data_IF_316995258836
#
_entry.id   IF_316995258836
#
_cell.length_a   1.000
_cell.length_b   1.000
_cell.length_c   1.000
_cell.angle_alpha   90.00
_cell.angle_beta   90.00
_cell.angle_gamma   90.00
#
_symmetry.space_group_name_H-M   'P 1'
#
loop_
_entity.id
_entity.type
_entity.pdbx_description
1 polymer ?
#
# COMPACT_ATOMS: atom_id res chain seq x y z
N UNK A 1 -4.84 1.00 -3.78
CA UNK A 1 -5.32 -0.37 -4.26
C UNK A 1 -4.40 -1.62 -5.10
N UNK A 2 -4.69 -2.38 -5.01
CA UNK A 2 -3.70 -3.51 -5.84
C UNK A 2 -4.68 -4.30 -6.35
N UNK A 3 -3.94 -4.65 -8.27
CA UNK A 3 -5.49 -4.70 -9.46
C UNK A 3 -4.14 -5.73 -9.88
N UNK A 4 -4.67 -7.37 -10.18
CA UNK A 4 -3.49 -8.39 -10.86
C UNK A 4 -4.84 -8.09 -12.49
N UNK A 5 -3.30 -8.23 -13.56
CA UNK A 5 -4.15 -8.07 -14.76
C UNK A 5 -3.58 -9.56 -15.28
N UNK A 6 -4.28 -10.34 -15.52
CA UNK A 6 -3.65 -11.99 -15.94
C UNK A 6 -4.69 -12.65 -17.27
N UNK A 7 -4.16 -13.23 -17.91
CA UNK A 7 -4.49 -13.86 -18.96
C UNK A 7 -3.13 -14.65 -19.94
N UNK A 8 -3.41 -15.97 -21.00
CA UNK A 8 -2.42 -16.35 -21.51
C UNK A 8 -1.31 -14.88 -22.48
N UNK A 9 -0.39 -15.40 -22.98
CA UNK A 9 -0.02 -14.84 -23.63
C UNK A 9 -0.47 -14.35 -25.24
N UNK A 10 -0.15 -13.06 -25.58
CA UNK A 10 -1.20 -12.42 -26.84
C UNK A 10 -2.15 -12.10 -26.38
N UNK A 11 -2.52 -12.33 -25.16
CA UNK A 11 -4.21 -11.82 -24.47
C UNK A 11 -4.42 -10.32 -24.43
N UNK A 12 -3.66 -9.48 -25.22
CA UNK A 12 -3.66 -7.93 -24.95
C UNK A 12 -3.44 -7.24 -23.87
N UNK A 13 -2.77 -8.26 -22.65
CA UNK A 13 -2.73 -7.64 -21.11
C UNK A 13 -1.96 -6.20 -21.05
N UNK A 14 -0.94 -6.15 -21.91
CA UNK A 14 0.04 -4.87 -21.99
C UNK A 14 -0.35 -3.94 -22.66
N UNK A 15 -1.13 -3.49 -23.54
CA UNK A 15 -2.20 -2.77 -24.08
C UNK A 15 -3.16 -2.40 -23.27
N UNK A 16 -4.07 -2.81 -22.56
CA UNK A 16 -4.94 -2.67 -21.45
C UNK A 16 -3.80 -2.16 -20.24
N UNK A 17 -2.96 -2.52 -19.93
CA UNK A 17 -2.04 -2.21 -18.71
C UNK A 17 -1.63 -0.30 -19.39
N UNK A 18 -0.88 -0.28 -20.43
CA UNK A 18 -0.50 0.97 -21.10
C UNK A 18 -2.05 1.84 -21.09
N UNK A 19 -3.38 2.07 -21.67
CA UNK A 19 -4.27 2.14 -21.98
C UNK A 19 -4.92 2.83 -20.29
N UNK A 20 -5.10 1.64 -20.00
CA UNK A 20 -5.22 2.46 -17.98
C UNK A 20 -4.28 3.09 -17.42
N UNK A 21 -3.18 3.16 -17.31
CA UNK A 21 -1.72 3.80 -16.79
C UNK A 21 -2.33 5.34 -17.16
N UNK A 22 -2.16 5.24 -18.74
CA UNK A 22 -3.10 6.65 -19.37
C UNK A 22 -3.99 6.99 -18.79
N UNK A 23 -4.84 6.49 -18.75
CA UNK A 23 -6.29 7.11 -18.30
C UNK A 23 -5.94 7.75 -16.84
N UNK A 24 -5.74 6.69 -16.06
CA UNK A 24 -5.28 7.20 -14.49
C UNK A 24 -4.72 8.37 -14.58
N UNK A 25 -3.38 8.32 -14.87
CA UNK A 25 -2.42 9.12 -15.12
C UNK A 25 -3.29 10.56 -15.55
N UNK A 26 -4.06 10.78 -16.10
CA UNK A 26 -4.88 11.94 -17.17
C UNK A 26 -5.97 12.54 -16.09
N UNK A 27 -6.33 11.64 -14.79
CA UNK A 27 -7.42 11.87 -14.16
C UNK A 27 -6.47 12.26 -12.86
N UNK A 28 -5.11 12.44 -12.76
CA UNK A 28 -4.55 12.22 -11.65
C UNK A 28 -4.29 11.57 -10.59
N UNK A 29 -4.38 10.20 -10.77
CA UNK A 29 -3.80 9.20 -10.37
C UNK A 29 -2.63 8.79 -10.22
N UNK A 30 -1.73 8.44 -8.71
CA UNK A 30 -0.79 8.20 -8.69
C UNK A 30 -0.98 6.20 -9.36
N UNK A 31 -0.17 5.83 -10.10
CA UNK A 31 0.30 4.56 -10.81
C UNK A 31 1.25 4.17 -10.41
N UNK A 32 1.39 2.93 -9.51
CA UNK A 32 2.37 2.09 -10.41
C UNK A 32 2.31 0.61 -11.03
N UNK A 33 3.03 0.25 -11.61
CA UNK A 33 3.20 -1.27 -12.33
C UNK A 33 3.80 -2.40 -11.36
N UNK A 34 3.83 -3.44 -11.77
CA UNK A 34 4.48 -4.78 -11.44
C UNK A 34 4.42 -5.38 -13.03
N UNK A 35 5.61 -5.65 -13.40
CA UNK A 35 5.03 -6.94 -14.31
C UNK A 35 6.00 -8.04 -13.71
N UNK A 36 4.67 -9.07 -13.66
CA UNK A 36 5.43 -10.17 -12.85
C UNK A 36 5.62 -11.46 -14.71
N UNK A 37 6.52 -11.50 -14.19
CA UNK A 37 7.21 -13.52 -15.56
C UNK A 37 7.53 -14.44 -15.02
N UNK A 38 6.77 -15.12 -14.88
CA UNK A 38 6.91 -16.93 -14.62
C UNK A 38 8.39 -17.75 -15.15
N UNK A 39 8.86 -17.01 -16.17
CA UNK A 39 10.52 -17.78 -17.07
C UNK A 39 11.25 -16.94 -16.30
N UNK A 40 12.57 -17.57 -15.62
CA UNK A 40 13.54 -16.59 -14.71
C UNK A 40 14.02 -16.29 -15.79
N UNK A 41 13.52 -15.05 -16.24
CA UNK A 41 14.34 -13.50 -16.72
C UNK A 41 14.30 -12.56 -15.94
N UNK A 42 15.98 -11.97 -16.27
CA UNK A 42 16.37 -10.83 -15.96
C UNK A 42 16.70 -9.79 -16.29
N UNK A 43 16.06 -8.56 -15.87
CA UNK A 43 16.38 -7.27 -16.31
C UNK A 43 18.02 -6.98 -16.26
N UNK A 44 18.93 -7.61 -15.60
CA UNK A 44 20.37 -7.47 -15.92
C UNK A 44 20.90 -8.75 -16.42
N UNK A 45 21.78 -8.00 -17.49
CA UNK A 45 22.25 -9.03 -18.25
C UNK A 45 24.03 -8.99 -17.89
N UNK A 46 24.02 -10.96 -18.12
CA UNK A 46 25.22 -11.38 -17.56
C UNK A 46 26.60 -10.80 -18.28
N UNK A 47 27.73 -10.54 -17.64
CA UNK A 47 28.66 -9.80 -17.94
C UNK A 47 28.73 -8.70 -17.80
N UNK A 48 27.61 -7.78 -17.25
CA UNK A 48 27.49 -6.44 -17.11
C UNK A 48 28.28 -6.00 -15.54
N UNK A 49 28.46 -4.28 -15.61
CA UNK A 49 28.88 -4.57 -14.21
C UNK A 49 28.06 -4.65 -12.75
N UNK A 50 26.83 -4.39 -13.26
CA UNK A 50 25.86 -4.75 -12.41
C UNK A 50 25.55 -6.16 -12.15
N UNK A 51 25.28 -7.30 -13.03
CA UNK A 51 25.47 -8.74 -12.72
C UNK A 51 26.73 -8.66 -11.93
N UNK A 52 28.33 -8.63 -12.89
CA UNK A 52 29.85 -8.41 -11.71
C UNK A 52 29.58 -7.99 -10.12
N UNK A 53 28.85 -7.33 -9.89
CA UNK A 53 28.62 -6.49 -8.55
C UNK A 53 27.68 -8.03 -7.85
N UNK A 54 26.91 -8.19 -8.15
CA UNK A 54 26.00 -9.48 -7.59
C UNK A 54 26.59 -10.45 -7.47
N UNK A 55 27.88 -11.26 -8.45
CA UNK A 55 28.33 -12.23 -8.24
C UNK A 55 29.31 -12.15 -7.57
N UNK A 56 29.75 -10.81 -7.24
CA UNK A 56 30.83 -10.39 -6.02
C UNK A 56 30.33 -10.80 -4.51
N UNK A 57 29.03 -10.35 -4.56
CA UNK A 57 28.26 -10.74 -3.18
C UNK A 57 27.01 -9.48 -3.03
N UNK A 58 26.80 -8.40 -3.91
CA UNK A 58 26.65 -7.38 -3.90
C UNK A 58 24.85 -7.98 -3.76
N UNK A 59 23.73 -7.44 -3.26
CA UNK A 59 22.90 -7.34 -3.17
C UNK A 59 21.47 -6.43 -2.16
N UNK A 60 20.40 -5.43 -2.70
CA UNK A 60 20.51 -5.26 -3.74
C UNK A 60 21.75 -4.47 -4.79
N UNK A 61 21.94 -4.63 -5.84
CA UNK A 61 22.57 -3.55 -7.08
C UNK A 61 21.95 -2.78 -7.56
N UNK A 62 22.75 -1.31 -7.31
CA UNK A 62 21.91 0.07 -7.54
C UNK A 62 22.81 0.19 -8.80
N UNK A 63 21.53 0.12 -10.02
CA UNK A 63 22.11 1.21 -11.11
C UNK A 63 21.71 2.62 -11.11
N UNK A 64 22.71 3.72 -11.49
CA UNK A 64 21.94 5.19 -11.58
C UNK A 64 22.86 5.62 -12.63
N UNK A 65 21.65 6.31 -13.43
CA UNK A 65 22.27 6.93 -14.81
C UNK A 65 21.40 8.17 -14.50
N UNK A 66 21.77 9.52 -15.64
CA UNK A 66 20.78 10.70 -15.46
C UNK A 66 19.30 10.64 -16.71
N UNK A 67 19.19 9.11 -17.04
CA UNK A 67 18.11 8.70 -17.57
C UNK A 67 17.41 7.89 -16.89
N UNK A 68 17.83 6.90 -15.63
CA UNK A 68 17.04 6.37 -14.62
C UNK A 68 18.04 5.65 -13.42
N UNK A 69 17.19 5.34 -12.69
CA UNK A 69 18.03 4.52 -11.58
C UNK A 69 16.87 3.09 -10.84
N UNK A 70 17.53 2.28 -11.18
CA UNK A 70 17.50 0.63 -11.61
C UNK A 70 17.68 -0.01 -10.25
N UNK A 71 16.80 -0.57 -8.78
CA UNK A 71 17.09 -1.37 -8.17
C UNK A 71 17.21 -2.83 -8.31
N UNK A 72 18.24 -3.47 -8.78
CA UNK A 72 18.22 -4.87 -8.92
C UNK A 72 18.15 -6.11 -7.48
N UNK A 73 17.57 -6.84 -7.30
CA UNK A 73 17.43 -7.30 -6.39
C UNK A 73 17.47 -8.64 -6.70
N UNK A 74 18.52 -9.76 -6.71
CA UNK A 74 18.59 -11.52 -7.15
C UNK A 74 17.66 -12.12 -6.51
N UNK A 75 16.87 -11.90 -6.10
CA UNK A 75 15.91 -13.22 -5.26
C UNK A 75 14.69 -12.43 -5.23
N UNK A 76 13.69 -13.73 -5.23
CA UNK A 76 12.00 -13.56 -5.57
C UNK A 76 11.84 -12.81 -3.99
N UNK A 77 11.37 -11.81 -4.91
CA UNK A 77 10.41 -10.78 -3.83
C UNK A 77 8.90 -11.25 -4.02
N UNK A 78 8.30 -11.48 -2.87
CA UNK A 78 6.35 -11.93 -2.50
C UNK A 78 6.03 -10.16 -3.31
N UNK A 79 5.02 -10.76 -3.81
CA UNK A 79 4.10 -9.46 -4.51
C UNK A 79 3.44 -8.63 -3.33
N UNK A 80 3.54 -8.94 -2.31
CA UNK A 80 2.69 -7.87 -1.10
C UNK A 80 4.16 -7.23 -0.58
N UNK A 81 5.07 -7.36 -0.67
CA UNK A 81 6.73 -7.10 -0.06
C UNK A 81 6.87 -6.18 -1.36
N UNK A 82 6.71 -6.15 -1.84
CA UNK A 82 6.78 -5.01 -3.92
C UNK A 82 6.11 -4.62 -3.15
N UNK A 83 4.48 -4.84 -3.24
CA UNK A 83 3.37 -3.82 -2.77
C UNK A 83 3.96 -2.37 -1.85
N UNK A 84 3.89 -3.52 -0.74
CA UNK A 84 4.62 -2.76 0.58
C UNK A 84 5.61 -1.50 0.27
N UNK A 85 6.72 -2.20 -0.29
CA UNK A 85 8.08 -1.16 -0.82
C UNK A 85 7.17 -0.01 -1.48
N UNK A 86 6.70 -0.39 -2.82
CA UNK A 86 6.17 0.89 -3.58
C UNK A 86 4.82 1.89 -2.61
N UNK A 87 4.12 1.23 -1.90
CA UNK A 87 3.38 1.98 -0.86
C UNK A 87 4.18 3.40 -0.03
N UNK A 88 4.89 2.59 0.50
CA UNK A 88 5.83 3.30 1.56
C UNK A 88 6.78 4.82 0.23
N UNK A 89 7.67 4.36 -0.56
CA UNK A 89 8.19 5.44 -0.90
C UNK A 89 6.90 6.13 -1.80
N UNK A 90 6.46 5.58 -2.42
CA UNK A 90 5.97 6.37 -3.68
C UNK A 90 4.32 6.72 -3.96
N UNK A 91 3.40 6.15 -2.43
CA UNK A 91 2.33 5.80 -2.26
C UNK A 91 1.55 6.33 -3.53
N UNK A 92 1.06 5.12 -4.07
CA UNK A 92 0.36 5.20 -5.12
C UNK A 92 -1.03 5.10 -4.58
N UNK A 93 -2.10 5.51 -5.49
CA UNK A 93 -3.43 5.40 -5.70
C UNK A 93 -3.73 3.80 -5.98
N UNK A 94 -3.22 3.08 -7.52
CA UNK A 94 -2.96 2.03 -7.97
C UNK A 94 -1.64 1.23 -7.69
N UNK A 95 -1.92 0.32 -7.67
CA UNK A 95 -0.42 -0.50 -8.11
C UNK A 95 -1.67 -1.82 -8.87
N UNK A 96 -0.69 -1.50 -10.25
CA UNK A 96 -1.24 -2.92 -11.60
C UNK A 96 -0.18 -3.73 -11.54
N UNK A 97 -0.77 -5.26 -11.56
CA UNK A 97 0.06 -6.57 -11.57
C UNK A 97 0.08 -7.27 -12.49
N UNK A 98 0.77 -6.59 -13.61
CA UNK A 98 0.50 -7.81 -14.99
C UNK A 98 1.13 -9.20 -14.96
N UNK A 99 0.56 -10.06 -15.32
CA UNK A 99 0.99 -11.12 -15.62
C UNK A 99 1.07 -12.37 -14.55
N UNK A 100 0.76 -12.32 -13.18
CA UNK A 100 0.66 -13.12 -11.61
C UNK A 100 -1.07 -13.11 -11.72
N UNK A 101 -1.05 -14.79 -11.86
CA UNK A 101 -2.45 -15.39 -11.48
C UNK A 101 -2.76 -15.78 -9.81
N UNK A 102 -1.24 -15.83 -9.50
CA UNK A 102 -1.61 -15.94 -7.75
C UNK A 102 -1.38 -14.98 -7.10
N UNK A 103 -2.15 -15.02 -5.76
CA UNK A 103 -1.86 -13.87 -4.68
C UNK A 103 -3.45 -13.33 -4.30
N UNK A 104 -3.38 -12.98 -3.20
CA UNK A 104 -4.74 -12.72 -2.36
C UNK A 104 -5.06 -10.89 -2.88
N UNK A 105 -5.35 -10.72 -4.10
CA UNK A 105 -5.67 -9.63 -4.41
C UNK A 105 -6.99 -9.62 -5.68
N UNK A 106 -6.94 -8.83 -5.89
CA UNK A 106 -8.65 -8.34 -6.46
C UNK A 106 -8.02 -8.44 -8.11
N UNK A 107 -8.27 -9.27 -9.36
CA UNK A 107 -7.85 -9.62 -10.61
C UNK A 107 -9.13 -9.21 -11.83
N UNK A 108 -8.49 -9.15 -13.08
CA UNK A 108 -9.16 -8.87 -14.18
C UNK A 108 -8.71 -10.07 -14.76
N UNK A 109 -9.47 -10.87 -15.55
CA UNK A 109 -9.20 -11.80 -16.19
C UNK A 109 -9.10 -11.75 -18.09
N UNK A 110 -8.08 -11.71 -18.77
CA UNK A 110 -8.25 -11.64 -20.37
C UNK A 110 -7.99 -12.90 -20.82
N UNK A 111 -8.72 -12.76 -22.30
CA UNK A 111 -9.22 -14.41 -23.17
C UNK A 111 -9.76 -14.93 -22.45
N UNK A 112 -9.42 -15.84 -22.87
CA UNK A 112 -10.63 -17.86 -22.38
C UNK A 112 -9.64 -18.28 -21.10
N UNK A 113 -9.02 -17.47 -20.60
CA UNK A 113 -8.70 -18.30 -19.32
C UNK A 113 -9.51 -18.53 -18.13
N UNK A 114 -9.33 -19.36 -17.18
CA UNK A 114 -10.09 -19.88 -16.14
C UNK A 114 -10.01 -18.76 -14.99
N UNK A 115 -11.29 -18.17 -14.44
CA UNK A 115 -11.18 -17.15 -13.47
C UNK A 115 -10.80 -17.84 -12.44
N UNK A 116 -9.96 -16.59 -11.30
CA UNK A 116 -9.51 -17.53 -9.72
C UNK A 116 -11.57 -16.54 -9.15
N UNK A 117 -11.03 -17.17 -7.95
CA UNK A 117 -11.91 -17.03 -6.61
C UNK A 117 -12.02 -15.24 -6.57
N UNK A 118 -10.53 -14.83 -6.85
CA UNK A 118 -10.45 -13.09 -6.92
C UNK A 118 -10.59 -12.43 -8.27
N UNK A 119 -11.35 -12.97 -8.98
CA UNK A 119 -11.43 -12.77 -10.37
C UNK A 119 -12.64 -12.02 -10.50
N UNK A 120 -12.39 -10.28 -10.43
CA UNK A 120 -13.68 -9.49 -10.54
C UNK A 120 -14.22 -8.83 -11.97
N UNK A 121 -13.67 -8.71 -12.85
CA UNK A 121 -14.15 -8.88 -14.55
C UNK A 121 -13.42 -9.76 -15.30
N UNK A 122 -13.97 -9.79 -16.19
CA UNK A 122 -13.65 -10.56 -17.43
C UNK A 122 -13.53 -9.90 -18.67
N UNK A 123 -12.30 -9.86 -19.57
CA UNK A 123 -12.54 -9.20 -20.51
C UNK A 123 -13.20 -8.12 -20.76
N UNK A 124 -12.86 -7.26 -19.80
CA UNK A 124 -13.49 -5.79 -19.48
C UNK A 124 -13.25 -4.72 -20.77
N UNK A 125 -14.01 -3.99 -21.40
CA UNK A 125 -13.13 -2.37 -22.32
C UNK A 125 -13.08 -1.44 -20.84
N UNK A 126 -12.16 -0.62 -21.40
CA UNK A 126 -11.62 0.28 -21.08
C UNK A 126 -12.19 1.04 -20.09
N UNK A 127 -13.61 1.43 -19.97
CA UNK A 127 -13.88 2.30 -19.88
C UNK A 127 -14.98 1.58 -18.58
N UNK A 128 -15.02 0.36 -18.73
CA UNK A 128 -15.95 -0.56 -17.72
C UNK A 128 -14.63 -0.25 -16.50
N UNK A 129 -13.33 -1.23 -16.99
CA UNK A 129 -12.39 -1.18 -16.17
C UNK A 129 -11.94 0.43 -15.23
N UNK A 130 -12.28 1.50 -15.57
CA UNK A 130 -11.74 2.22 -15.10
C UNK A 130 -12.56 2.67 -14.20
N UNK A 131 -13.81 2.80 -14.83
CA UNK A 131 -14.90 2.77 -13.68
C UNK A 131 -14.73 2.15 -12.08
N UNK A 132 -14.03 1.02 -12.36
CA UNK A 132 -14.38 -0.17 -11.86
C UNK A 132 -13.32 0.02 -10.63
N UNK A 133 -11.97 0.75 -11.14
CA UNK A 133 -10.83 1.04 -10.51
C UNK A 133 -11.08 2.41 -9.60
N UNK A 134 -12.13 3.23 -10.27
CA UNK A 134 -12.14 4.36 -9.56
C UNK A 134 -12.79 4.40 -8.49
N UNK A 135 -14.05 3.62 -8.57
CA UNK A 135 -14.92 3.01 -7.63
C UNK A 135 -14.05 2.80 -6.58
N UNK A 136 -13.61 1.29 -6.56
CA UNK A 136 -12.27 0.62 -5.31
C UNK A 136 -11.25 1.92 -4.83
N UNK A 137 -10.76 2.64 -5.48
CA UNK A 137 -9.97 3.89 -4.89
C UNK A 137 -11.22 4.64 -4.27
N UNK A 138 -11.86 4.94 -4.44
CA UNK A 138 -12.92 6.33 -3.62
C UNK A 138 -12.85 4.81 -2.30
N UNK A 139 -13.54 3.67 -2.81
CA UNK A 139 -13.83 2.95 -1.09
C UNK A 139 -12.54 3.38 -0.33
N UNK A 140 -11.06 2.29 -0.90
CA UNK A 140 -9.89 2.72 -0.10
C UNK A 140 -9.81 3.74 0.15
N UNK A 141 -10.17 5.33 0.06
CA UNK A 141 -9.68 6.49 0.55
C UNK A 141 -10.78 6.39 2.19
N UNK A 142 -12.14 6.23 1.62
CA UNK A 142 -12.85 5.95 2.63
C UNK A 142 -12.46 5.25 3.97
N UNK A 143 -12.10 3.91 3.58
CA UNK A 143 -11.67 3.59 4.58
C UNK A 143 -10.80 3.41 5.16
N UNK A 144 -9.68 4.27 4.63
CA UNK A 144 -8.39 5.21 5.32
C UNK A 144 -8.64 6.15 6.82
N UNK A 145 -9.82 6.66 6.15
CA UNK A 145 -10.37 7.72 6.91
C UNK A 145 -11.58 7.45 8.12
N UNK A 146 -11.88 6.30 8.18
CA UNK A 146 -12.62 5.68 9.01
C UNK A 146 -11.71 4.34 10.51
N UNK A 147 -12.25 4.84 11.38
CA UNK A 147 -11.29 3.53 12.14
C UNK A 147 -11.09 1.99 11.88
N UNK A 148 -11.74 1.48 10.85
CA UNK A 148 -11.35 0.45 10.57
C UNK A 148 -11.52 -1.03 11.61
N UNK A 149 -12.35 -0.61 12.65
CA UNK A 149 -12.67 -1.66 13.52
C UNK A 149 -13.83 -2.79 13.33
N UNK A 150 -14.19 -2.71 12.13
CA UNK A 150 -15.61 -3.41 11.71
C UNK A 150 -16.75 -3.94 13.39
N UNK A 151 -16.51 -2.87 13.47
CA UNK A 151 -17.35 -3.37 15.12
C UNK A 151 -19.21 -3.29 14.52
N UNK A 152 -19.59 -2.88 13.30
CA UNK A 152 -21.06 -3.23 12.80
C UNK A 152 -21.69 -2.55 13.95
N UNK A 153 -21.45 -1.50 14.57
CA UNK A 153 -22.38 -0.46 15.58
C UNK A 153 -22.99 0.66 14.36
N UNK A 154 -22.81 0.42 13.28
CA UNK A 154 -23.63 1.38 12.36
C UNK A 154 -24.34 0.33 11.63
N UNK A 155 -24.64 -0.49 11.72
CA UNK A 155 -25.17 -1.88 10.89
C UNK A 155 -24.12 -2.48 9.57
N UNK A 156 -23.39 -2.02 9.89
CA UNK A 156 -22.70 -2.68 8.54
C UNK A 156 -21.19 -2.47 9.06
N UNK A 157 -20.15 -3.76 8.02
CA UNK A 157 -18.46 -3.58 8.46
C UNK A 157 -18.13 -2.45 7.54
N UNK A 158 -16.84 -2.39 7.87
CA UNK A 158 -16.47 -1.17 7.64
C UNK A 158 -16.92 -1.05 5.68
N UNK A 159 -16.22 -2.23 5.21
CA UNK A 159 -15.92 -2.40 3.77
C UNK A 159 -17.42 -1.99 3.39
N UNK A 160 -18.15 -2.18 3.75
CA UNK A 160 -19.63 -2.11 3.16
C UNK A 160 -20.27 -0.80 3.48
N UNK A 161 -19.89 -0.10 5.49
CA UNK A 161 -19.89 1.39 4.94
C UNK A 161 -18.92 2.25 3.98
N UNK A 162 -18.08 1.94 3.75
CA UNK A 162 -17.05 2.96 2.74
C UNK A 162 -18.23 2.63 1.56
N UNK A 163 -18.03 1.77 0.73
CA UNK A 163 -19.11 1.34 0.09
C UNK A 163 -20.34 2.17 -0.08
N UNK A 164 -20.74 2.13 1.17
CA UNK A 164 -22.07 2.99 0.87
C UNK A 164 -21.94 4.58 1.16
N UNK A 165 -21.16 4.57 1.71
CA UNK A 165 -20.80 6.57 1.51
C UNK A 165 -20.09 6.74 0.04
N UNK A 166 -19.39 6.39 -0.81
CA UNK A 166 -18.84 6.08 -2.17
C UNK A 166 -20.05 6.24 -2.74
N UNK A 167 -21.41 5.46 -2.92
CA UNK A 167 -22.83 5.04 -3.45
C UNK A 167 -23.43 6.42 -2.96
N UNK A 168 -23.18 6.85 -2.14
CA UNK A 168 -23.99 8.38 -1.74
C UNK A 168 -24.76 7.95 -0.73
N UNK A 169 -24.92 6.89 -0.35
CA UNK A 169 -26.47 6.30 0.73
C UNK A 169 -26.08 6.82 2.31
N UNK A 170 -24.69 7.25 2.74
CA UNK A 170 -24.20 7.88 3.88
C UNK A 170 -22.96 8.49 4.00
N UNK A 171 -22.98 9.21 4.85
CA UNK A 171 -22.21 10.12 5.14
C UNK A 171 -20.89 9.26 5.81
N UNK A 172 -19.76 10.20 5.74
CA UNK A 172 -18.35 9.61 6.25
C UNK A 172 -19.17 9.31 8.38
N UNK A 173 -19.67 11.10 8.72
CA UNK A 173 -20.53 11.37 9.83
C UNK A 173 -20.95 9.83 10.53
N UNK A 174 -21.88 9.30 9.73
CA UNK A 174 -22.81 8.48 10.23
C UNK A 174 -21.92 7.16 10.84
N UNK A 175 -20.62 7.35 10.77
CA UNK A 175 -19.57 6.12 11.25
C UNK A 175 -19.50 6.20 12.98
N UNK A 176 -20.27 5.49 13.98
CA UNK A 176 -20.04 5.82 15.28
C UNK A 176 -19.06 5.79 15.98
N UNK A 177 -18.04 5.07 16.05
CA UNK A 177 -16.84 5.19 16.69
C UNK A 177 -15.36 6.40 15.67
N UNK A 178 -16.22 7.00 14.57
CA UNK A 178 -15.65 8.64 13.98
C UNK A 178 -14.84 9.17 15.09
N UNK A 179 -13.96 9.26 15.16
CA UNK A 179 -13.42 9.89 16.76
C UNK A 179 -13.26 11.24 16.22
N UNK A 180 -13.60 12.04 17.40
CA UNK A 180 -13.49 13.69 17.68
C UNK A 180 -12.22 14.32 17.54
N UNK A 181 -11.25 13.61 17.89
CA UNK A 181 -9.85 14.14 17.56
C UNK A 181 -8.97 13.00 16.47
N UNK A 182 -8.03 13.65 15.83
CA UNK A 182 -6.94 12.95 15.13
C UNK A 182 -5.97 12.45 16.21
N UNK A 183 -5.97 11.17 16.58
CA UNK A 183 -4.57 9.99 16.73
C UNK A 183 -4.11 9.28 15.87
N UNK A 184 -2.95 8.83 15.58
CA UNK A 184 -2.64 7.65 14.66
C UNK A 184 -1.66 7.18 15.14
N UNK A 185 -1.82 6.22 15.26
CA UNK A 185 -0.45 4.88 16.08
C UNK A 185 -0.45 3.76 15.19
N UNK A 186 1.31 3.81 14.47
CA UNK A 186 1.89 2.47 13.96
C UNK A 186 2.85 1.81 14.38
N UNK A 187 2.56 0.64 14.07
CA UNK A 187 3.78 -0.26 14.90
C UNK A 187 4.13 -0.70 13.64
N UNK A 188 5.76 -0.39 13.34
CA UNK A 188 6.47 -1.17 11.98
C UNK A 188 5.66 -0.63 10.76
N UNK A 189 5.48 0.36 10.35
CA UNK A 189 4.44 0.68 9.39
C UNK A 189 3.11 0.42 8.80
N UNK A 190 2.58 -0.26 9.98
CA UNK A 190 1.14 -0.91 10.13
C UNK A 190 0.67 0.09 10.99
N UNK A 191 -0.57 1.01 10.78
CA UNK A 191 -1.73 1.90 11.74
C UNK A 191 -2.46 0.94 12.22
N UNK A 192 -2.53 1.14 13.51
CA UNK A 192 -3.59 0.68 14.53
C UNK A 192 -4.90 1.25 14.49
N UNK A 193 -5.80 0.25 14.53
CA UNK A 193 -7.28 0.67 14.51
C UNK A 193 -7.95 1.44 15.67
N UNK A 194 -7.95 2.41 16.01
CA UNK A 194 -8.55 3.26 16.69
C UNK A 194 -9.51 3.87 16.46
N UNK A 195 -10.71 3.52 17.60
CA UNK A 195 -12.08 3.91 17.96
C UNK A 195 -12.07 5.96 18.58
N UNK A 196 -13.12 6.28 18.66
CA UNK A 196 -13.39 7.00 18.90
C UNK A 196 -12.63 7.50 20.51
N UNK A 197 -13.09 6.47 21.57
CA UNK A 197 -12.31 6.42 23.22
C UNK A 197 -11.05 6.75 22.72
N UNK A 198 -10.50 5.37 21.95
CA UNK A 198 -8.83 4.90 22.37
C UNK A 198 -8.37 6.02 21.52
N UNK A 199 -8.37 6.99 20.44
CA UNK A 199 -8.12 8.17 20.09
C UNK A 199 -7.70 9.56 20.81
N UNK A 200 -8.99 9.68 22.04
CA UNK A 200 -8.84 10.35 22.58
C UNK A 200 -8.30 10.04 23.80
N UNK A 201 -8.09 9.32 24.10
CA UNK A 201 -6.92 8.48 25.56
C UNK A 201 -5.58 8.50 24.95
N UNK A 202 -5.60 7.93 23.84
CA UNK A 202 -3.91 8.35 23.18
C UNK A 202 -4.02 9.94 23.42
N UNK A 203 -4.93 10.78 22.45
CA UNK A 203 -4.35 12.72 22.59
C UNK A 203 -4.28 13.38 23.48
N UNK A 204 -4.89 13.10 24.37
CA UNK A 204 -5.37 13.41 25.70
C UNK A 204 -3.59 13.15 26.82
N UNK A 205 -3.68 11.93 26.84
CA UNK A 205 -2.26 11.40 27.32
C UNK A 205 -1.01 12.01 26.79
N UNK A 206 -0.39 11.77 25.58
CA UNK A 206 0.19 12.31 24.95
C UNK A 206 0.55 13.96 25.31
N UNK A 207 -0.73 14.52 25.39
CA UNK A 207 -0.59 16.26 25.24
C UNK A 207 -0.20 16.40 26.44
N UNK A 208 -0.74 15.49 27.30
CA UNK A 208 -0.67 15.58 28.96
C UNK A 208 1.33 15.44 29.21
N UNK A 209 1.53 14.22 28.60
CA UNK A 209 2.79 14.20 28.85
C UNK A 209 3.87 15.27 28.14
N UNK A 210 3.44 16.11 27.13
CA UNK A 210 4.40 16.77 26.38
C UNK A 210 4.03 17.98 26.69
N UNK A 211 2.79 18.35 27.12
CA UNK A 211 2.56 19.95 27.73
C UNK A 211 3.30 20.57 28.79
N UNK A 212 4.34 19.87 29.39
CA UNK A 212 5.27 20.37 29.91
C UNK A 212 6.71 20.24 29.67
N UNK A 213 6.85 19.92 28.38
CA UNK A 213 8.09 20.21 27.75
C UNK A 213 8.29 21.92 27.19
N UNK A 214 9.25 22.62 27.05
CA UNK A 214 9.84 23.50 26.35
C UNK A 214 9.59 23.47 25.20
N UNK A 215 8.54 24.44 24.51
CA UNK A 215 8.72 24.54 23.33
C UNK A 215 7.62 23.82 22.42
N UNK A 216 6.76 23.43 23.95
CA UNK A 216 4.98 23.02 22.99
C UNK A 216 4.58 23.79 22.95
N UNK A 217 3.82 24.05 21.90
CA UNK A 217 2.64 24.52 21.45
C UNK A 217 0.95 23.85 21.45
N UNK A 218 0.25 24.23 22.20
CA UNK A 218 -1.45 23.62 22.15
C UNK A 218 -1.92 23.22 20.87
N UNK A 219 -2.03 24.08 19.83
CA UNK A 219 -2.24 24.13 18.56
C UNK A 219 -1.64 23.76 17.67
N UNK A 220 -0.45 22.93 17.66
CA UNK A 220 0.49 21.99 16.72
C UNK A 220 0.33 20.93 16.71
N UNK A 221 0.32 20.07 15.52
CA UNK A 221 0.76 18.80 15.76
C UNK A 221 1.83 17.78 16.89
N UNK A 222 1.65 17.06 17.22
CA UNK A 222 2.87 16.63 17.75
C UNK A 222 3.00 14.91 17.38
N UNK A 223 4.09 14.85 17.22
CA UNK A 223 4.73 13.56 16.50
C UNK A 223 6.02 12.99 17.84
N UNK A 224 5.85 11.73 17.79
CA UNK A 224 6.24 11.29 18.37
C UNK A 224 6.61 9.80 18.07
N UNK A 225 8.59 9.78 17.95
CA UNK A 225 8.83 8.66 17.26
C UNK A 225 9.66 7.84 18.50
N UNK A 226 9.11 6.67 18.55
CA UNK A 226 9.88 5.40 19.80
C UNK A 226 10.35 4.58 18.55
N UNK A 227 11.61 4.44 19.07
CA UNK A 227 12.61 3.34 18.29
C UNK A 227 12.97 2.02 19.46
N UNK A 228 13.35 0.52 18.74
CA UNK A 228 13.15 -0.21 19.64
C UNK A 228 14.13 -0.42 21.18
N UNK A 229 13.89 -0.56 22.14
CA UNK A 229 14.20 -0.25 23.02
C UNK A 229 15.54 -1.15 23.32
N UNK A 230 16.60 0.08 23.53
CA UNK A 230 18.22 -0.72 23.51
C UNK A 230 18.27 -1.58 24.92
N UNK A 231 18.47 -2.66 24.78
CA UNK A 231 19.01 -3.20 26.28
C UNK A 231 19.95 -2.16 26.84
N UNK A 232 20.01 -2.08 28.06
CA UNK A 232 20.78 -1.12 28.96
C UNK A 232 22.13 -1.72 29.14
N UNK A 233 22.86 -1.61 28.85
CA UNK A 233 24.18 -2.41 29.15
C UNK A 233 24.46 -1.93 30.39
N UNK A 234 24.33 -2.71 31.84
CA UNK A 234 24.39 -2.92 32.98
C UNK A 234 26.34 -2.93 32.92
N UNK A 235 26.65 -1.95 32.74
CA UNK A 235 28.57 -1.94 33.01
C UNK A 235 29.05 -2.67 33.92
N UNK A 236 29.63 -4.35 33.71
CA UNK A 236 30.33 -4.67 34.62
C UNK A 236 31.19 -3.63 35.56
N UNK A 237 30.18 -3.33 36.61
CA UNK A 237 31.65 -3.19 37.82
C UNK A 237 32.88 -3.83 37.88
N UNK A 238 33.95 -3.16 37.76
CA UNK A 238 35.23 -3.74 37.12
C UNK A 238 35.76 -3.50 39.06
N UNK A 239 35.62 -4.70 40.23
CA UNK A 239 35.89 -4.68 41.31
C UNK A 239 37.56 -4.42 41.35
N UNK A 240 37.96 -3.81 41.56
CA UNK A 240 39.77 -3.48 41.60
C UNK A 240 39.97 -3.72 43.25
#
# INVERSE_FOLDING_TARGET
>A
MILGIYGYQDSGKTTLVEKLVHALVEKGYRVSTVKHSVHGMSVDAEGKDTWRHWKAGSDPVVFSSDAETTIIRHSKTPIEDIARMLKVDYRPDVILVEGLKQGKFKKVALGNVKPTADTVLRNPNLEQLLRYVENEVAVERIKERIPGLNCRKCGRNCEEFARAVVAGKRKLGDCIEMPDVIAEISIGGNKLSMGRFASKVVNETVRGLVGSLHGYEPDKDVDIHLGPARPVQIGKRIRR
#
